data_IF_139334482411
#
_entry.id   IF_139334482411
#
_cell.length_a   1.000
_cell.length_b   1.000
_cell.length_c   1.000
_cell.angle_alpha   90.00
_cell.angle_beta   90.00
_cell.angle_gamma   90.00
#
_symmetry.space_group_name_H-M   'P 1'
#
loop_
_entity.id
_entity.type
_entity.pdbx_description
1 polymer ?
#
# COMPACT_ATOMS: atom_id res chain seq x y z
N UNK A 1 26.83 27.55 45.33
CA UNK A 1 26.17 27.19 44.30
C UNK A 1 26.72 26.72 43.83
N UNK A 2 26.72 25.83 43.08
CA UNK A 2 27.17 24.98 42.29
C UNK A 2 27.07 25.07 41.29
N UNK A 3 27.89 25.35 40.28
CA UNK A 3 27.63 25.90 38.16
C UNK A 3 26.42 24.79 37.57
N UNK A 4 25.66 25.05 36.91
CA UNK A 4 24.59 24.86 35.99
C UNK A 4 25.64 23.25 35.17
N UNK A 5 25.22 22.46 35.36
CA UNK A 5 25.84 21.00 34.68
C UNK A 5 25.58 21.39 33.31
N UNK A 6 25.59 22.22 32.53
CA UNK A 6 25.16 22.41 30.92
C UNK A 6 26.01 21.08 29.87
N UNK A 7 25.80 19.48 30.09
CA UNK A 7 25.83 18.52 29.36
C UNK A 7 24.88 18.36 28.14
N UNK A 8 25.93 18.51 26.85
CA UNK A 8 24.92 19.28 25.75
C UNK A 8 24.26 17.99 25.36
N UNK A 9 23.11 17.87 25.02
CA UNK A 9 22.31 17.33 23.58
C UNK A 9 23.41 17.50 22.30
N UNK A 10 24.25 17.36 21.29
CA UNK A 10 25.06 17.67 20.49
C UNK A 10 24.16 18.73 19.68
N UNK A 11 22.97 19.07 19.33
CA UNK A 11 22.27 19.54 19.01
C UNK A 11 21.12 20.28 19.73
N UNK A 12 20.23 21.55 19.55
CA UNK A 12 19.47 21.88 20.19
C UNK A 12 17.84 20.79 19.59
N UNK A 13 17.14 21.45 20.84
CA UNK A 13 15.73 20.28 20.95
C UNK A 13 15.53 20.32 19.29
N UNK A 14 14.99 21.97 19.31
CA UNK A 14 14.48 22.06 17.89
C UNK A 14 15.29 21.34 16.81
N UNK A 15 16.17 21.58 16.99
CA UNK A 15 17.17 21.05 15.44
C UNK A 15 17.15 18.94 15.19
N UNK A 16 17.02 18.96 16.25
CA UNK A 16 16.91 17.52 16.50
C UNK A 16 15.20 17.03 16.08
N UNK A 17 14.18 17.35 16.43
CA UNK A 17 13.05 17.24 15.65
C UNK A 17 13.00 18.02 14.49
N UNK A 18 13.26 18.95 14.06
CA UNK A 18 13.46 19.19 12.17
C UNK A 18 14.29 17.80 11.68
N UNK A 19 15.51 17.69 12.11
CA UNK A 19 16.26 16.30 11.05
C UNK A 19 15.38 15.02 11.29
N UNK A 20 14.82 14.89 12.55
CA UNK A 20 13.66 13.85 12.32
C UNK A 20 12.31 14.06 11.63
N UNK A 21 11.50 15.21 11.37
CA UNK A 21 10.72 15.41 10.57
C UNK A 21 11.38 15.13 9.20
N UNK A 22 12.32 15.95 9.10
CA UNK A 22 12.73 15.28 7.55
C UNK A 22 12.97 14.26 6.93
N UNK A 23 13.40 13.86 7.74
CA UNK A 23 13.46 12.27 7.41
C UNK A 23 12.63 11.66 7.37
N UNK A 24 11.54 11.99 8.23
CA UNK A 24 10.25 10.74 8.01
C UNK A 24 9.55 11.80 7.01
N UNK A 25 9.33 13.21 6.52
CA UNK A 25 9.12 13.74 5.25
C UNK A 25 9.81 12.80 4.03
N UNK A 26 11.10 12.64 3.66
CA UNK A 26 11.61 11.93 2.88
C UNK A 26 10.99 10.36 2.36
N UNK A 27 11.01 9.46 4.02
CA UNK A 27 10.46 8.34 3.79
C UNK A 27 8.51 8.43 3.12
N UNK A 28 8.11 9.50 3.45
CA UNK A 28 6.24 9.52 2.97
C UNK A 28 6.49 9.78 1.87
N UNK A 29 7.35 10.48 1.15
CA UNK A 29 7.80 11.41 -0.44
C UNK A 29 8.02 9.79 -1.19
N UNK A 30 8.97 9.27 -0.11
CA UNK A 30 9.54 7.92 -1.15
C UNK A 30 8.40 6.87 -1.19
N UNK A 31 7.71 6.82 -0.19
CA UNK A 31 6.32 6.05 0.13
C UNK A 31 5.39 6.35 -0.96
N UNK A 32 4.91 8.00 -0.85
CA UNK A 32 4.05 7.93 -2.34
C UNK A 32 4.36 8.11 -3.64
N UNK A 33 5.82 8.42 -3.62
CA UNK A 33 6.16 8.24 -5.34
C UNK A 33 6.07 6.64 -5.52
N UNK A 34 6.49 5.73 -4.77
CA UNK A 34 6.23 4.56 -4.87
C UNK A 34 4.80 4.16 -5.14
N UNK A 35 3.83 4.38 -4.41
CA UNK A 35 2.35 4.58 -4.68
C UNK A 35 2.03 4.88 -6.11
N UNK A 36 2.35 6.03 -6.28
CA UNK A 36 2.30 6.46 -7.75
C UNK A 36 2.88 5.90 -8.91
N UNK A 37 3.39 5.00 -8.80
CA UNK A 37 3.80 3.74 -10.09
C UNK A 37 3.12 2.56 -9.76
N UNK A 38 2.22 2.32 -9.12
CA UNK A 38 1.15 1.40 -8.89
C UNK A 38 0.39 1.20 -10.59
N UNK A 39 0.16 0.07 -10.63
CA UNK A 39 -0.63 -0.12 -11.54
C UNK A 39 -2.46 0.33 -11.53
N UNK A 40 -2.40 0.80 -12.24
CA UNK A 40 -4.22 1.52 -12.18
C UNK A 40 -5.42 0.72 -13.40
N UNK A 41 -5.82 0.16 -13.03
CA UNK A 41 -7.15 -0.47 -13.91
C UNK A 41 -8.37 0.74 -14.08
N UNK A 42 -8.70 0.87 -13.12
CA UNK A 42 -9.88 1.55 -13.35
C UNK A 42 -11.32 0.89 -12.22
N UNK A 43 -10.91 0.40 -12.25
CA UNK A 43 -11.95 -0.85 -11.62
C UNK A 43 -11.76 -1.22 -10.28
N UNK A 44 -13.19 -0.77 -9.46
CA UNK A 44 -13.72 -1.39 -8.14
C UNK A 44 -14.13 -3.32 -8.05
N UNK A 45 -13.25 -3.30 -7.74
CA UNK A 45 -12.99 -5.15 -7.84
C UNK A 45 -13.59 -5.86 -5.82
N UNK A 46 -14.43 -6.51 -5.93
CA UNK A 46 -15.22 -7.04 -4.86
C UNK A 46 -14.90 -9.03 -4.70
N UNK A 47 -14.79 -9.19 -3.78
CA UNK A 47 -14.59 -10.58 -3.71
C UNK A 47 -15.93 -11.63 -4.06
N UNK A 48 -15.86 -12.53 -4.59
CA UNK A 48 -17.10 -13.30 -5.10
C UNK A 48 -17.44 -14.07 -3.90
N UNK A 49 -18.65 -14.38 -3.28
CA UNK A 49 -19.34 -15.20 -2.14
C UNK A 49 -19.35 -16.94 -3.27
N UNK A 50 -19.77 -16.73 -3.97
CA UNK A 50 -20.23 -18.17 -4.97
C UNK A 50 -19.63 -18.66 -6.24
N UNK A 51 -18.80 -17.73 -6.40
CA UNK A 51 -17.56 -18.35 -7.68
C UNK A 51 -16.14 -17.80 -7.63
N UNK A 52 -15.34 -18.51 -8.17
CA UNK A 52 -13.77 -18.76 -7.55
C UNK A 52 -13.74 -17.32 -8.97
N UNK A 53 -13.19 -15.76 -8.43
CA UNK A 53 -12.70 -14.73 -8.88
C UNK A 53 -13.07 -13.88 -8.26
N UNK A 54 -13.00 -12.66 -8.87
CA UNK A 54 -13.23 -10.98 -8.80
C UNK A 54 -14.26 -10.28 -9.24
N UNK A 55 -14.96 -9.86 -8.56
CA UNK A 55 -16.17 -9.15 -9.49
C UNK A 55 -15.91 -7.83 -9.65
N UNK A 56 -16.11 -6.79 -10.60
CA UNK A 56 -16.24 -5.46 -10.77
C UNK A 56 -17.27 -5.05 -10.28
N UNK A 57 -17.31 -4.54 -8.97
CA UNK A 57 -18.31 -3.64 -8.67
C UNK A 57 -18.96 -2.25 -9.46
N UNK A 58 -17.71 -2.11 -9.56
CA UNK A 58 -18.15 -0.67 -10.11
C UNK A 58 -16.64 0.03 -11.34
N UNK A 59 -17.12 0.42 -12.59
CA UNK A 59 -16.07 0.86 -13.29
C UNK A 59 -15.69 2.82 -12.84
N UNK A 60 -14.69 3.18 -12.82
CA UNK A 60 -14.28 5.13 -12.57
C UNK A 60 -14.40 5.43 -13.93
N UNK A 61 -15.25 6.73 -13.48
CA UNK A 61 -15.49 7.40 -14.86
C UNK A 61 -14.42 7.78 -15.61
N UNK A 62 -13.15 8.27 -14.45
CA UNK A 62 -11.98 8.33 -15.34
C UNK A 62 -11.35 7.11 -15.93
N UNK A 63 -11.70 5.90 -15.41
CA UNK A 63 -11.14 4.38 -16.12
C UNK A 63 -10.68 4.20 -17.88
N UNK A 64 -9.24 3.86 -17.65
CA UNK A 64 -9.50 4.06 -19.14
C UNK A 64 -9.96 2.78 -19.99
N UNK A 65 -10.46 1.75 -19.10
CA UNK A 65 -11.55 1.09 -19.58
C UNK A 65 -12.75 0.78 -19.17
N UNK A 66 -13.42 2.11 -19.19
CA UNK A 66 -15.14 2.45 -19.37
C UNK A 66 -15.71 1.89 -20.49
N UNK A 67 -15.21 1.58 -21.97
CA UNK A 67 -15.83 1.24 -22.52
C UNK A 67 -15.78 -0.43 -23.08
N UNK A 68 -14.80 -1.17 -22.15
CA UNK A 68 -14.13 -2.44 -22.22
C UNK A 68 -15.16 -3.43 -20.95
N UNK A 69 -15.16 -2.88 -20.02
CA UNK A 69 -15.90 -3.96 -19.12
C UNK A 69 -16.90 -3.06 -18.43
N UNK A 70 -18.03 -4.14 -18.13
CA UNK A 70 -19.39 -3.55 -17.24
C UNK A 70 -19.04 -3.75 -15.81
N UNK A 71 -19.65 -2.97 -14.94
CA UNK A 71 -20.09 -3.67 -13.62
C UNK A 71 -20.69 -5.27 -13.11
N UNK A 72 -20.65 -5.94 -13.00
CA UNK A 72 -21.16 -7.04 -12.55
C UNK A 72 -20.62 -8.19 -13.43
N UNK A 73 -19.05 -7.57 -14.06
CA UNK A 73 -18.24 -8.74 -14.94
C UNK A 73 -17.38 -9.10 -13.58
N UNK A 74 -17.46 -10.87 -13.93
CA UNK A 74 -16.63 -11.57 -12.99
C UNK A 74 -15.61 -12.20 -13.47
N UNK A 75 -14.62 -11.55 -13.20
CA UNK A 75 -13.00 -11.88 -13.93
C UNK A 75 -12.61 -13.25 -13.22
N UNK A 76 -11.83 -14.01 -13.77
CA UNK A 76 -11.65 -15.52 -13.62
C UNK A 76 -9.77 -15.70 -13.53
N UNK A 77 -9.54 -15.03 -14.31
CA UNK A 77 -8.09 -15.64 -14.79
C UNK A 77 -7.28 -13.62 -15.35
N UNK A 78 -5.89 -13.43 -14.98
CA UNK A 78 -5.16 -13.00 -16.04
C UNK A 78 -4.50 -13.53 -16.89
N UNK A 79 -4.31 -13.33 -18.05
CA UNK A 79 -3.57 -14.22 -19.40
C UNK A 79 -2.13 -13.42 -19.22
N UNK A 80 -1.15 -13.92 -19.22
CA UNK A 80 0.50 -13.26 -20.15
C UNK A 80 1.23 -14.87 -20.66
N UNK A 81 1.86 -13.76 -21.51
CA UNK A 81 2.57 -14.71 -22.32
C UNK A 81 1.45 -15.81 -23.06
N UNK A 82 0.42 -16.25 -22.44
CA UNK A 82 0.01 -17.63 -22.89
C UNK A 82 -0.66 -18.36 -21.68
N UNK A 83 -0.04 -17.75 -20.26
CA UNK A 83 0.09 -18.48 -19.19
C UNK A 83 -1.17 -18.01 -18.31
N UNK A 84 -2.11 -18.31 -17.73
CA UNK A 84 -3.47 -18.33 -17.02
C UNK A 84 -3.18 -18.29 -15.76
N UNK A 85 -3.15 -17.15 -15.32
CA UNK A 85 -2.89 -16.93 -13.81
C UNK A 85 -4.30 -16.87 -13.37
N UNK A 86 -4.70 -18.13 -12.31
CA UNK A 86 -6.32 -17.95 -11.89
C UNK A 86 -6.06 -16.39 -11.49
N UNK A 87 -7.76 -16.12 -10.71
CA UNK A 87 -8.02 -15.21 -9.80
C UNK A 87 -8.57 -15.93 -8.67
N UNK A 88 -8.82 -15.45 -7.35
CA UNK A 88 -9.20 -16.44 -6.43
C UNK A 88 -9.52 -15.33 -5.36
N UNK A 89 -10.68 -16.62 -4.52
CA UNK A 89 -11.46 -15.34 -3.57
C UNK A 89 -10.49 -14.60 -2.41
N UNK A 90 -8.94 -15.05 -2.67
CA UNK A 90 -8.27 -14.74 -1.80
C UNK A 90 -7.52 -13.61 -2.13
N UNK A 91 -7.57 -13.22 -3.36
CA UNK A 91 -6.56 -12.36 -4.40
C UNK A 91 -7.16 -11.10 -4.06
N UNK A 92 -8.00 -10.48 -3.28
CA UNK A 92 -7.86 -9.25 -2.81
C UNK A 92 -8.14 -9.53 -0.96
N UNK A 93 -7.66 -10.12 -0.76
CA UNK A 93 -7.50 -10.49 1.04
C UNK A 93 -6.20 -9.39 1.60
N UNK A 94 -7.31 -8.49 2.25
CA UNK A 94 -5.93 -7.29 2.80
C UNK A 94 -5.27 -7.85 3.67
N UNK A 95 -5.56 -8.58 4.69
CA UNK A 95 -4.43 -9.29 5.66
C UNK A 95 -4.40 -10.85 4.93
N UNK A 96 -2.94 -11.14 4.45
CA UNK A 96 -2.69 -12.63 4.68
C UNK A 96 -2.41 -13.10 5.57
N UNK A 97 -1.88 -12.63 6.41
CA UNK A 97 -1.66 -13.35 7.58
C UNK A 97 -2.58 -14.28 7.90
N UNK A 98 -4.08 -14.21 7.67
CA UNK A 98 -4.74 -14.99 8.25
C UNK A 98 -4.72 -16.14 7.43
N UNK A 99 -4.10 -16.36 6.47
CA UNK A 99 -3.95 -17.54 5.17
C UNK A 99 -3.14 -18.76 5.73
N UNK A 100 -3.07 -20.16 5.92
CA UNK A 100 -2.33 -20.65 5.89
C UNK A 100 -1.00 -21.15 5.36
N UNK A 101 0.02 -21.48 5.75
CA UNK A 101 1.08 -21.39 4.91
C UNK A 101 1.45 -22.16 3.39
N UNK A 102 0.46 -22.82 3.63
CA UNK A 102 0.55 -23.05 1.60
C UNK A 102 -0.50 -22.67 1.05
N UNK A 103 -1.47 -21.77 1.70
CA UNK A 103 -2.25 -20.76 0.69
C UNK A 103 -1.22 -19.30 0.98
N UNK A 104 -0.40 -18.99 1.32
CA UNK A 104 0.27 -17.74 2.01
C UNK A 104 1.05 -18.03 0.32
N UNK A 105 1.95 -19.03 0.54
CA UNK A 105 2.88 -19.00 -0.22
C UNK A 105 2.31 -19.20 -1.70
N UNK A 106 1.30 -19.64 -2.45
CA UNK A 106 0.76 -19.34 -3.55
C UNK A 106 -0.13 -18.23 -3.53
N UNK A 107 -0.19 -17.59 -2.39
CA UNK A 107 -0.83 -16.03 -2.88
C UNK A 107 0.31 -15.16 -3.36
N UNK A 108 1.38 -15.47 -2.70
CA UNK A 108 2.39 -14.46 -2.76
C UNK A 108 3.30 -14.50 -4.37
N UNK A 109 2.87 -15.96 -5.27
CA UNK A 109 3.21 -16.52 -6.51
C UNK A 109 2.45 -16.03 -7.31
N UNK A 110 1.20 -16.42 -7.32
CA UNK A 110 0.40 -15.78 -7.95
C UNK A 110 0.58 -13.93 -7.95
N UNK A 111 0.63 -13.11 -7.03
CA UNK A 111 0.49 -12.06 -6.84
C UNK A 111 2.02 -11.59 -7.58
N UNK A 112 2.79 -12.38 -7.50
CA UNK A 112 4.19 -11.74 -8.16
C UNK A 112 3.51 -11.65 -9.51
N UNK A 113 3.23 -12.97 -9.87
CA UNK A 113 2.91 -13.11 -11.33
C UNK A 113 1.80 -12.11 -12.03
N UNK A 114 0.95 -11.82 -11.34
CA UNK A 114 -0.37 -10.79 -11.68
C UNK A 114 0.39 -9.55 -11.67
N UNK A 115 1.29 -8.82 -10.90
CA UNK A 115 2.22 -7.75 -10.67
C UNK A 115 2.83 -7.57 -12.05
N UNK A 116 3.49 -8.75 -12.42
CA UNK A 116 4.27 -9.09 -13.90
C UNK A 116 3.18 -8.76 -14.95
N UNK A 117 2.54 -9.72 -15.13
CA UNK A 117 1.17 -9.07 -16.04
C UNK A 117 0.55 -7.33 -16.18
N UNK A 118 0.30 -6.55 -14.94
CA UNK A 118 0.35 -5.58 -14.96
C UNK A 118 1.61 -4.47 -14.87
N UNK A 119 2.66 -5.08 -15.09
CA UNK A 119 3.82 -4.35 -16.03
C UNK A 119 3.98 -4.54 -17.00
N UNK A 120 3.39 -5.30 -17.81
CA UNK A 120 3.37 -5.67 -19.53
C UNK A 120 1.69 -5.15 -19.95
N UNK A 121 1.49 -3.72 -20.03
CA UNK A 121 -0.14 -3.73 -20.71
C UNK A 121 0.33 -3.92 -22.50
N UNK A 122 -0.81 -4.41 -22.82
CA UNK A 122 -2.56 -4.42 -22.38
C UNK A 122 -2.46 -5.35 -21.51
N UNK A 123 -3.53 -5.88 -20.47
CA UNK A 123 -3.19 -7.11 -19.71
C UNK A 123 -4.59 -7.60 -20.22
N UNK A 124 -4.62 -8.71 -20.36
CA UNK A 124 -5.58 -9.47 -21.08
C UNK A 124 -6.52 -10.21 -19.77
N UNK A 125 -7.07 -10.34 -19.62
CA UNK A 125 -8.33 -10.80 -18.52
C UNK A 125 -9.41 -11.66 -19.09
N UNK A 126 -9.58 -12.81 -18.25
CA UNK A 126 -10.88 -14.28 -18.87
C UNK A 126 -12.29 -13.32 -17.95
N UNK A 127 -13.12 -13.55 -18.34
CA UNK A 127 -14.30 -13.54 -17.40
C UNK A 127 -14.79 -14.81 -17.17
N UNK A 128 -15.69 -14.66 -16.55
CA UNK A 128 -16.43 -15.89 -15.99
C UNK A 128 -17.43 -17.15 -17.72
N UNK A 129 -17.97 -15.64 -18.68
CA UNK A 129 -18.56 -16.32 -19.77
C UNK A 129 -17.67 -17.18 -20.89
N UNK A 130 -16.09 -16.66 -19.99
CA UNK A 130 -14.94 -17.12 -21.23
C UNK A 130 -14.21 -16.27 -22.09
N UNK A 131 -14.88 -15.35 -22.21
CA UNK A 131 -14.32 -13.94 -22.95
C UNK A 131 -13.25 -13.53 -22.32
N UNK A 132 -12.34 -13.22 -23.35
CA UNK A 132 -11.22 -12.33 -23.16
C UNK A 132 -11.26 -10.70 -23.29
N UNK A 133 -10.58 -10.25 -22.61
CA UNK A 133 -11.01 -8.44 -22.77
C UNK A 133 -9.77 -7.73 -22.33
N UNK A 134 -9.17 -7.00 -23.36
CA UNK A 134 -8.03 -6.52 -23.25
C UNK A 134 -7.44 -5.28 -22.48
N UNK A 135 -7.23 -5.07 -21.29
CA UNK A 135 -7.63 -3.55 -20.30
C UNK A 135 -6.50 -3.22 -20.35
N UNK A 136 -6.31 -1.74 -20.76
CA UNK A 136 -4.95 -0.67 -20.40
C UNK A 136 -4.97 -0.66 -19.01
N UNK A 137 -3.86 -0.67 -18.77
CA UNK A 137 -3.04 -0.22 -17.31
C UNK A 137 -2.74 1.37 -17.77
N UNK A 138 -3.23 2.00 -16.75
CA UNK A 138 -2.40 3.32 -16.42
C UNK A 138 -1.88 3.53 -14.90
N UNK A 139 -1.29 4.97 -14.85
CA UNK A 139 -0.76 4.98 -13.98
C UNK A 139 -0.96 6.67 -13.19
N UNK A 140 -2.66 7.19 -13.08
CA UNK A 140 -2.83 8.64 -12.64
C UNK A 140 -2.16 9.22 -11.50
N UNK A 141 -1.94 10.55 -11.65
CA UNK A 141 -1.56 11.41 -10.60
C UNK A 141 -2.45 11.28 -9.21
N UNK A 142 -3.62 10.61 -9.20
CA UNK A 142 -4.34 10.54 -8.41
C UNK A 142 -4.89 9.03 -8.40
N UNK A 143 -5.15 8.47 -7.47
CA UNK A 143 -5.73 7.33 -7.54
C UNK A 143 -6.13 7.16 -5.70
N UNK A 144 -7.27 6.09 -6.12
CA UNK A 144 -7.75 5.78 -4.61
C UNK A 144 -6.76 4.69 -3.85
N UNK A 145 -5.53 4.31 -4.17
CA UNK A 145 -4.34 3.76 -3.11
C UNK A 145 -3.26 4.89 -2.95
N UNK A 146 -3.18 6.47 -4.16
CA UNK A 146 -2.91 7.25 -3.32
C UNK A 146 -3.46 7.92 -2.34
N UNK A 147 -4.97 8.10 -1.58
CA UNK A 147 -5.59 8.24 -1.07
C UNK A 147 -5.52 7.88 0.43
N UNK A 148 -5.66 6.61 0.07
CA UNK A 148 -5.67 5.34 1.04
C UNK A 148 -3.98 5.84 1.87
N UNK A 149 -2.84 5.77 0.65
CA UNK A 149 -1.67 6.39 1.14
C UNK A 149 -1.34 7.48 1.97
N UNK A 150 -2.18 8.84 1.48
CA UNK A 150 -2.09 9.46 2.39
C UNK A 150 -3.06 9.36 3.53
N UNK A 151 -4.03 9.21 3.73
CA UNK A 151 -4.87 8.97 4.96
C UNK A 151 -3.76 7.86 6.36
N UNK A 152 -3.15 7.26 5.70
CA UNK A 152 -2.61 6.05 6.59
C UNK A 152 -0.87 6.59 6.53
N UNK A 153 -0.46 7.89 6.05
CA UNK A 153 0.50 8.57 6.11
C UNK A 153 0.33 9.70 7.09
N UNK A 154 -0.93 10.56 6.52
CA UNK A 154 -1.30 11.14 7.75
C UNK A 154 -1.43 10.70 9.23
N UNK A 155 -2.50 9.81 9.97
CA UNK A 155 -2.04 8.79 11.04
C UNK A 155 -0.85 8.24 11.66
N UNK A 156 0.02 7.84 11.04
CA UNK A 156 1.79 7.91 11.47
C UNK A 156 2.15 8.98 11.53
N UNK A 157 2.14 10.52 10.89
CA UNK A 157 2.43 11.63 11.11
C UNK A 157 1.97 11.95 12.28
N UNK A 158 0.97 11.75 12.93
CA UNK A 158 0.41 12.04 14.09
C UNK A 158 0.77 11.27 15.15
N UNK A 159 1.04 10.15 15.26
CA UNK A 159 1.68 9.39 16.36
C UNK A 159 3.00 9.45 16.40
N UNK A 160 3.70 9.93 15.02
CA UNK A 160 5.45 10.32 14.96
C UNK A 160 5.85 11.41 15.69
N UNK A 161 4.97 12.73 15.76
CA UNK A 161 5.11 14.11 16.30
C UNK A 161 4.52 13.79 17.95
N UNK A 162 3.52 13.49 18.02
CA UNK A 162 3.29 12.67 19.60
C UNK A 162 4.44 12.31 20.14
N UNK A 163 4.56 11.72 19.66
CA UNK A 163 5.88 10.53 20.36
C UNK A 163 6.99 11.19 20.23
N UNK A 164 7.74 11.67 19.63
CA UNK A 164 8.85 12.64 19.40
C UNK A 164 8.67 14.23 20.33
N UNK A 165 7.57 14.32 20.20
CA UNK A 165 7.34 15.82 21.22
C UNK A 165 7.72 15.25 22.52
N UNK A 166 6.91 14.38 23.08
CA UNK A 166 7.59 13.94 24.44
C UNK A 166 8.73 13.78 24.76
N UNK A 167 9.53 12.91 23.72
CA UNK A 167 10.44 12.53 24.18
C UNK A 167 11.63 13.73 23.63
N UNK A 168 11.76 15.09 23.23
CA UNK A 168 12.42 15.87 23.12
C UNK A 168 12.42 16.91 23.98
N UNK A 169 11.39 17.02 24.74
CA UNK A 169 11.28 17.49 25.92
C UNK A 169 11.95 17.13 27.51
N UNK A 170 12.46 15.82 27.36
CA UNK A 170 12.55 14.83 28.55
C UNK A 170 13.56 13.93 27.72
N UNK A 171 14.55 13.70 27.09
CA UNK A 171 15.25 13.28 26.80
C UNK A 171 15.95 11.99 27.55
N UNK A 172 16.58 12.31 28.30
CA UNK A 172 16.89 11.65 29.58
C UNK A 172 15.75 10.36 30.41
N UNK A 173 14.86 10.66 29.97
CA UNK A 173 13.95 9.17 30.30
C UNK A 173 13.60 8.35 29.54
N UNK A 174 13.82 7.52 30.45
CA UNK A 174 13.81 5.91 29.66
C UNK A 174 11.92 5.74 28.95
N UNK A 175 11.48 5.66 29.62
CA UNK A 175 10.43 6.28 29.21
C UNK A 175 9.44 6.55 28.00
N UNK A 176 9.96 8.27 28.04
CA UNK A 176 10.13 8.97 26.78
C UNK A 176 10.60 8.22 25.57
N UNK A 177 11.82 7.55 25.86
CA UNK A 177 13.02 6.94 24.71
C UNK A 177 12.05 5.81 24.24
N UNK A 178 11.31 5.01 24.86
CA UNK A 178 10.67 3.59 24.49
C UNK A 178 9.42 4.20 23.90
N UNK A 179 8.56 5.35 24.67
CA UNK A 179 7.48 6.02 23.75
C UNK A 179 7.92 6.60 21.95
N UNK A 180 9.15 6.90 21.88
CA UNK A 180 9.42 7.52 20.83
C UNK A 180 9.94 6.45 19.76
N UNK A 181 10.35 5.41 20.22
CA UNK A 181 10.52 4.30 19.85
C UNK A 181 9.37 3.68 18.98
N UNK A 182 8.67 3.32 19.89
CA UNK A 182 7.02 2.92 19.72
C UNK A 182 6.78 4.03 18.39
N UNK A 183 6.49 5.40 18.66
CA UNK A 183 6.30 6.17 17.51
C UNK A 183 6.85 6.01 15.86
N UNK A 184 8.02 5.67 16.35
CA UNK A 184 8.59 5.44 14.98
C UNK A 184 8.47 4.03 14.06
N UNK A 185 8.40 3.44 15.24
CA UNK A 185 7.82 2.00 14.68
C UNK A 185 6.52 1.99 14.42
N UNK A 186 5.32 2.84 14.51
CA UNK A 186 4.22 2.73 14.11
C UNK A 186 3.91 3.23 12.42
N UNK A 187 4.76 4.61 13.18
CA UNK A 187 5.17 5.61 11.48
C UNK A 187 5.66 4.21 10.75
N UNK A 188 6.74 3.73 10.99
CA UNK A 188 7.17 2.66 9.77
C UNK A 188 5.79 1.90 9.06
N UNK A 189 5.46 0.81 10.18
CA UNK A 189 4.28 0.41 9.77
C UNK A 189 3.15 0.77 8.85
N UNK A 190 2.63 2.58 9.18
CA UNK A 190 1.66 2.83 8.59
C UNK A 190 2.01 3.30 7.03
N UNK A 191 3.41 3.83 7.36
CA UNK A 191 4.20 3.59 5.62
C UNK A 191 4.10 2.40 4.99
N UNK A 192 4.38 1.12 5.60
CA UNK A 192 4.38 0.04 4.65
C UNK A 192 2.91 -0.15 4.47
N UNK A 193 1.93 -0.23 5.15
CA UNK A 193 0.47 -0.11 5.32
C UNK A 193 0.51 0.52 3.94
N UNK A 194 0.55 2.10 4.15
CA UNK A 194 0.15 3.13 3.23
C UNK A 194 0.82 2.30 1.43
N UNK A 195 1.72 2.04 1.18
CA UNK A 195 2.67 1.54 -0.18
C UNK A 195 1.66 -0.06 -0.27
N UNK A 196 0.71 -0.78 0.04
CA UNK A 196 0.06 -1.38 -0.81
C UNK A 196 -1.31 -1.27 -0.63
N UNK A 197 -1.75 -1.19 0.60
CA UNK A 197 -3.03 -1.43 1.36
C UNK A 197 -4.25 -0.86 0.49
N UNK A 198 -4.03 0.13 -0.59
CA UNK A 198 -4.83 0.84 -1.85
C UNK A 198 -5.77 0.31 -3.17
N UNK A 199 -4.05 -0.68 -3.52
CA UNK A 199 -3.75 -1.18 -4.84
C UNK A 199 -5.49 -1.70 -5.24
N UNK A 200 -6.00 -1.85 -6.51
CA UNK A 200 -6.32 -2.87 -6.73
C UNK A 200 -6.83 -3.94 -7.54
N UNK A 201 -5.82 -5.01 -7.89
CA UNK A 201 -5.63 -6.16 -8.22
C UNK A 201 -4.32 -7.03 -7.61
N UNK A 202 -3.06 -6.32 -7.92
CA UNK A 202 -2.39 -7.41 -7.62
C UNK A 202 -0.91 -6.34 -6.69
N UNK A 203 -0.36 -7.13 -5.65
CA UNK A 203 1.33 -6.96 -4.59
C UNK A 203 2.10 -6.75 -5.60
N UNK A 204 3.48 -6.10 -5.14
CA UNK A 204 4.91 -6.30 -5.65
C UNK A 204 5.03 -7.40 -4.85
N UNK A 205 4.90 -8.63 -5.53
CA UNK A 205 5.53 -10.29 -4.66
C UNK A 205 6.99 -9.88 -5.34
N UNK A 206 8.03 -9.72 -4.47
CA UNK A 206 9.50 -10.10 -5.15
C UNK A 206 9.88 -11.31 -4.00
#
# INVERSE_FOLDING_TARGET
>A
MSPMQNRPGLLAPRTQLLLLCMFALLATLLSTLWVATTPYLGLELSKTEDAPGVRVESVRANSPNLSKINADTVLVAVWQGGERIPLHNDTLIEDPDLLDYDRYNRFLHEQSQLWQALASPPVVVETDDGSRIALAVGQPWWSPAMTYALLHGLYGWVALLVALGLWVYNPRRTETRLFAASGVALFATTLTLASYGGRELALPGR
#
